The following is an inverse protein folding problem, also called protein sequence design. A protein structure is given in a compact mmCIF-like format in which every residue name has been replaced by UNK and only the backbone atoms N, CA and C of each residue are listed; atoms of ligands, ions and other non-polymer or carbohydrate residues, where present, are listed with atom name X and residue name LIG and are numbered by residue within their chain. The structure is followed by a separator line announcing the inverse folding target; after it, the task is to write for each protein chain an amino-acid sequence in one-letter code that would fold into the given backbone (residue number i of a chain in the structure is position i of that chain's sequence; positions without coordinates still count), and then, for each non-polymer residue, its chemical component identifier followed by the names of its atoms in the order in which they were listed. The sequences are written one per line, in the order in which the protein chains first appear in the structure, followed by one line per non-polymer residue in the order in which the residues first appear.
data_IF_409349080671
#
_entry.id   IF_409349080671
#
_cell.length_a   1.000
_cell.length_b   1.000
_cell.length_c   1.000
_cell.angle_alpha   90.00
_cell.angle_beta   90.00
_cell.angle_gamma   90.00
#
_symmetry.space_group_name_H-M   'P 1'
#
loop_
_entity.id
_entity.type
_entity.pdbx_description
1 polymer ?
#
# COMPACT_ATOMS: atom_id res chain seq x y z
N UNK A 1 -19.92 -6.35 3.86
CA UNK A 1 -19.27 -7.75 4.21
C UNK A 1 -18.38 -7.76 2.63
N UNK A 2 -17.19 -7.30 2.88
CA UNK A 2 -16.22 -7.42 2.05
C UNK A 2 -14.79 -8.16 2.70
N UNK A 3 -14.34 -9.76 2.86
CA UNK A 3 -13.06 -9.80 3.53
C UNK A 3 -12.46 -10.44 2.48
N UNK A 4 -11.06 -10.10 1.79
CA UNK A 4 -10.50 -10.53 0.86
C UNK A 4 -9.38 -9.55 -0.06
N UNK A 5 -7.94 -9.72 1.29
CA UNK A 5 -7.11 -9.22 0.79
C UNK A 5 -6.65 -8.37 0.02
N UNK A 6 -7.18 -6.91 0.77
CA UNK A 6 -6.68 -5.98 0.18
C UNK A 6 -5.50 -5.30 0.71
N UNK A 7 -4.63 -4.61 0.15
CA UNK A 7 -3.36 -4.17 0.76
C UNK A 7 -3.63 -2.82 1.52
N UNK A 8 -3.11 -2.46 2.62
CA UNK A 8 -4.16 -1.95 3.83
C UNK A 8 -3.92 -0.18 3.42
N UNK A 9 -3.01 -0.03 2.91
CA UNK A 9 -2.61 2.05 3.18
C UNK A 9 -3.75 2.38 2.90
N UNK A 10 -4.04 2.59 1.26
CA UNK A 10 -5.12 3.13 0.30
C UNK A 10 -7.03 2.83 0.75
N UNK A 11 -6.77 1.64 1.34
CA UNK A 11 -8.11 1.14 1.56
C UNK A 11 -8.48 1.66 2.90
N UNK A 12 -7.33 1.75 4.15
CA UNK A 12 -7.70 2.38 5.04
C UNK A 12 -7.85 3.95 5.45
N UNK A 13 -6.86 4.41 4.48
CA UNK A 13 -7.26 6.38 4.00
C UNK A 13 -8.73 6.38 3.87
N UNK A 14 -8.87 5.73 2.51
CA UNK A 14 -10.31 5.82 2.44
C UNK A 14 -11.71 5.39 3.21
N UNK A 15 -11.24 4.00 3.51
CA UNK A 15 -12.22 3.66 4.76
C UNK A 15 -12.28 4.48 6.03
N UNK A 16 -11.23 5.57 6.78
CA UNK A 16 -11.37 6.11 7.51
C UNK A 16 -12.11 7.65 7.19
N UNK A 17 -11.29 8.27 6.19
CA UNK A 17 -12.27 9.42 5.47
C UNK A 17 -14.00 9.31 5.51
N UNK A 18 -13.74 8.23 4.70
CA UNK A 18 -15.26 7.88 4.68
C UNK A 18 -16.59 7.58 6.07
N UNK A 19 -15.50 6.73 6.93
CA UNK A 19 -16.23 6.39 8.69
C UNK A 19 -16.29 7.96 9.30
N UNK A 20 -15.07 8.90 8.70
CA UNK A 20 -15.45 10.12 9.80
C UNK A 20 -15.79 10.87 8.81
N UNK A 21 -16.63 11.00 7.13
CA UNK A 21 -17.62 11.93 6.93
C UNK A 21 -18.75 12.30 7.69
N UNK A 22 -19.51 11.20 8.18
CA UNK A 22 -20.67 11.27 8.84
C UNK A 22 -20.81 12.54 10.27
N UNK A 23 -19.13 12.93 10.70
CA UNK A 23 -18.41 14.13 11.79
C UNK A 23 -18.10 15.07 11.16
N UNK A 24 -18.21 15.03 9.81
CA UNK A 24 -18.00 16.71 9.04
C UNK A 24 -16.64 16.11 9.04
N UNK A 25 -16.06 15.66 8.81
CA UNK A 25 -14.48 15.17 8.82
C UNK A 25 -14.33 15.06 6.77
N UNK A 26 -13.50 16.10 6.65
CA UNK A 26 -13.03 15.76 5.25
C UNK A 26 -11.83 15.65 5.53
N UNK A 27 -10.67 14.49 4.83
CA UNK A 27 -9.00 14.81 4.63
C UNK A 27 -8.75 14.79 2.78
N UNK A 28 -8.32 16.28 2.35
CA UNK A 28 -8.53 16.64 1.23
C UNK A 28 -7.11 17.38 1.22
N UNK A 29 -6.17 17.27 2.09
CA UNK A 29 -4.72 18.32 2.20
C UNK A 29 -3.74 17.33 2.40
N UNK A 30 -2.27 17.58 2.09
CA UNK A 30 -1.27 16.96 2.42
C UNK A 30 -0.39 18.04 2.96
N UNK A 31 0.88 17.97 4.03
CA UNK A 31 0.69 16.97 4.97
C UNK A 31 -0.48 16.94 5.60
N UNK A 32 -1.22 16.01 6.32
CA UNK A 32 -1.79 15.71 7.48
C UNK A 32 -1.38 17.12 8.82
N UNK A 33 -2.41 17.79 8.96
CA UNK A 33 -2.31 18.79 10.39
C UNK A 33 -2.26 18.04 11.59
N UNK A 34 -1.84 18.34 12.65
CA UNK A 34 -2.40 18.36 13.68
C UNK A 34 -3.54 18.12 14.63
N UNK A 35 -3.85 19.18 14.15
CA UNK A 35 -5.07 19.73 14.14
C UNK A 35 -5.93 18.50 13.34
N UNK A 36 -6.30 18.50 12.30
CA UNK A 36 -6.89 17.33 11.21
C UNK A 36 -6.62 16.12 12.60
N UNK A 37 -5.99 15.71 13.21
CA UNK A 37 -5.44 14.58 13.99
C UNK A 37 -6.09 14.38 15.45
N UNK A 38 -6.50 15.84 15.90
CA UNK A 38 -7.02 16.00 16.88
C UNK A 38 -8.26 15.98 16.97
N UNK A 39 -8.96 16.47 15.65
CA UNK A 39 -10.56 16.45 15.37
C UNK A 39 -10.92 14.70 15.39
N UNK A 40 -9.90 14.20 14.85
CA UNK A 40 -9.90 12.49 14.74
C UNK A 40 -10.06 11.69 16.14
N UNK A 41 -9.28 12.05 16.62
CA UNK A 41 -9.11 11.42 18.18
C UNK A 41 -10.12 12.20 18.80
N UNK A 42 -10.87 13.47 18.87
CA UNK A 42 -11.77 13.52 19.86
C UNK A 42 -13.29 12.62 19.32
N UNK A 43 -13.30 13.15 17.61
CA UNK A 43 -14.57 11.99 17.53
C UNK A 43 -14.76 10.66 17.71
N UNK A 44 -13.24 9.79 17.90
CA UNK A 44 -13.36 8.65 17.96
C UNK A 44 -13.20 8.38 19.83
N UNK A 45 -12.66 9.12 20.64
CA UNK A 45 -13.09 9.22 22.10
C UNK A 45 -14.34 8.93 22.12
N UNK A 46 -15.50 10.17 22.05
CA UNK A 46 -16.71 10.75 21.91
C UNK A 46 -17.26 8.92 20.94
N UNK A 47 -17.03 8.90 20.25
CA UNK A 47 -17.85 7.59 19.49
C UNK A 47 -17.89 6.48 20.28
N UNK A 48 -16.79 6.08 20.79
CA UNK A 48 -16.26 4.46 21.62
C UNK A 48 -16.09 4.77 23.44
N UNK A 49 -15.84 5.41 23.59
CA UNK A 49 -15.93 6.10 25.07
C UNK A 49 -14.15 5.64 25.22
N UNK A 50 -13.20 5.80 24.58
CA UNK A 50 -11.84 5.10 24.70
C UNK A 50 -10.91 6.79 25.15
N UNK A 51 -9.92 6.59 25.89
CA UNK A 51 -8.99 7.32 26.50
C UNK A 51 -7.68 8.15 25.00
N UNK A 52 -7.74 7.95 23.70
CA UNK A 52 -7.01 8.33 22.72
C UNK A 52 -6.45 9.29 22.63
N UNK A 53 -4.57 9.42 22.61
CA UNK A 53 -3.94 10.50 22.31
C UNK A 53 -3.40 10.96 21.49
N UNK A 54 -2.95 11.77 21.08
CA UNK A 54 -1.78 12.22 20.33
C UNK A 54 -0.57 10.85 20.02
N UNK A 55 -0.06 10.54 21.10
CA UNK A 55 1.08 9.36 21.81
C UNK A 55 0.13 7.64 21.24
N UNK A 56 -1.06 7.83 20.90
CA UNK A 56 -1.10 6.54 20.43
C UNK A 56 -1.25 6.64 18.57
N UNK A 57 -1.20 7.43 18.43
CA UNK A 57 -0.97 7.78 17.19
C UNK A 57 -0.11 6.79 16.21
N UNK A 58 0.13 5.60 15.82
CA UNK A 58 1.16 5.08 14.85
C UNK A 58 2.04 5.73 14.04
N UNK A 59 1.16 6.52 12.77
CA UNK A 59 1.65 7.15 11.63
C UNK A 59 -0.01 8.12 11.06
N UNK A 60 0.10 9.03 10.55
CA UNK A 60 -0.51 9.59 9.74
C UNK A 60 -0.06 9.58 7.93
N UNK A 61 -1.15 9.37 7.14
CA UNK A 61 -1.09 9.68 5.59
C UNK A 61 -2.36 10.16 5.33
N UNK A 62 -2.43 11.15 4.06
CA UNK A 62 -3.50 11.35 3.25
C UNK A 62 -3.31 11.16 1.71
N UNK A 63 -4.28 10.83 1.28
CA UNK A 63 -4.34 10.55 -0.40
C UNK A 63 -5.42 11.33 -0.66
N UNK A 64 -5.35 11.77 -2.26
CA UNK A 64 -5.80 13.06 -3.22
C UNK A 64 -7.29 12.00 -3.74
N UNK A 65 -8.38 12.56 -3.87
CA UNK A 65 -9.49 11.76 -4.58
C UNK A 65 -9.44 12.44 -5.84
N UNK A 66 -9.13 11.67 -7.44
CA UNK A 66 -9.49 12.48 -7.96
C UNK A 66 -10.78 12.43 -8.53
N UNK A 67 -11.49 13.28 -8.18
CA UNK A 67 -12.73 13.62 -8.55
C UNK A 67 -13.15 14.25 -10.52
N UNK A 68 -14.31 13.66 -10.84
CA UNK A 68 -14.57 14.65 -12.21
C UNK A 68 -15.15 15.54 -11.64
N UNK A 69 -14.96 16.91 -12.25
CA UNK A 69 -15.17 18.04 -11.92
C UNK A 69 -16.85 18.39 -12.37
N UNK A 70 -17.74 18.46 -11.61
CA UNK A 70 -19.57 18.71 -11.46
C UNK A 70 -19.22 20.51 -11.06
N UNK A 71 -20.29 21.02 -11.43
CA UNK A 71 -20.94 22.02 -11.08
C UNK A 71 -21.78 21.53 -9.69
N UNK A 72 -21.36 22.31 -7.84
CA UNK A 72 -22.06 21.66 -7.31
C UNK A 72 -20.75 21.99 -5.90
N UNK A 73 -21.93 21.10 -4.57
CA UNK A 73 -20.60 20.67 -3.72
C UNK A 73 -19.76 19.49 -3.99
N UNK A 74 -18.58 19.97 -3.59
CA UNK A 74 -17.61 18.97 -3.59
C UNK A 74 -18.06 17.44 -2.90
N UNK A 75 -18.78 17.31 -1.76
CA UNK A 75 -19.19 16.12 -0.88
C UNK A 75 -20.57 15.43 -1.69
N UNK A 76 -20.62 15.77 -2.67
CA UNK A 76 -21.85 15.18 -3.78
C UNK A 76 -21.75 14.88 -5.35
N UNK A 77 -20.18 15.01 -5.39
CA UNK A 77 -20.07 14.91 -6.86
C UNK A 77 -19.83 12.89 -6.83
N UNK A 78 -20.29 13.17 -8.59
CA UNK A 78 -19.97 11.43 -8.82
C UNK A 78 -18.97 10.69 -8.22
N UNK A 79 -18.86 9.63 -8.06
CA UNK A 79 -17.69 8.68 -8.06
C UNK A 79 -17.52 7.54 -9.07
N UNK A 80 -18.44 8.28 -10.10
CA UNK A 80 -18.17 7.68 -11.73
C UNK A 80 -16.86 8.17 -12.16
N UNK A 81 -16.38 7.30 -13.35
CA UNK A 81 -15.01 7.37 -13.93
C UNK A 81 -15.82 8.16 -15.64
N UNK A 82 -15.37 8.80 -16.13
CA UNK A 82 -15.16 9.27 -17.59
C UNK A 82 -14.12 8.96 -18.61
N UNK A 83 -14.15 8.34 -19.70
CA UNK A 83 -13.19 8.14 -20.42
C UNK A 83 -13.12 9.90 -21.49
N UNK A 84 -12.23 10.58 -21.93
CA UNK A 84 -11.95 11.28 -22.57
C UNK A 84 -11.49 11.55 -23.64
N UNK A 85 -11.65 11.30 -25.07
CA UNK A 85 -10.93 11.31 -26.17
C UNK A 85 -9.96 12.90 -26.18
N UNK A 86 -8.71 12.71 -26.20
CA UNK A 86 -7.83 13.93 -26.29
C UNK A 86 -7.54 14.18 -27.93
N UNK A 87 -6.27 14.50 -28.38
CA UNK A 87 -5.76 14.60 -29.75
C UNK A 87 -5.68 12.98 -30.30
N UNK A 88 -5.49 12.99 -31.36
CA UNK A 88 -5.43 11.81 -31.84
C UNK A 88 -4.54 10.64 -31.16
N UNK A 89 -4.94 9.70 -30.65
CA UNK A 89 -4.07 8.88 -30.05
C UNK A 89 -3.97 8.71 -28.55
N UNK A 90 -4.70 9.55 -28.48
CA UNK A 90 -4.40 10.07 -26.29
C UNK A 90 -5.88 10.25 -25.84
N UNK A 91 -6.09 8.80 -24.96
CA UNK A 91 -7.03 8.75 -24.59
C UNK A 91 -6.86 8.91 -22.95
N UNK A 92 -7.88 9.61 -22.35
CA UNK A 92 -7.73 10.08 -20.91
C UNK A 92 -8.91 9.36 -19.96
N UNK A 93 -8.40 9.08 -18.41
CA UNK A 93 -9.42 8.53 -17.94
C UNK A 93 -9.55 9.42 -16.47
N UNK A 94 -10.66 9.80 -15.85
CA UNK A 94 -10.66 10.77 -14.78
C UNK A 94 -11.75 9.99 -13.65
N UNK A 95 -11.17 10.36 -13.02
CA UNK A 95 -12.13 9.65 -11.57
C UNK A 95 -12.40 8.33 -11.09
N UNK A 96 -12.85 7.37 -11.25
CA UNK A 96 -13.18 5.97 -10.64
C UNK A 96 -12.73 5.47 -9.10
N UNK A 97 -12.92 4.53 -9.12
CA UNK A 97 -12.50 3.85 -7.65
C UNK A 97 -11.83 2.46 -7.85
N UNK A 98 -11.08 2.20 -6.79
CA UNK A 98 -10.30 0.68 -6.31
C UNK A 98 -10.97 -0.36 -7.08
N UNK A 99 -12.12 -0.17 -6.49
CA UNK A 99 -13.46 -1.17 -6.41
C UNK A 99 -13.68 -1.50 -7.97
N UNK A 100 -13.91 -0.64 -8.91
CA UNK A 100 -14.27 -0.66 -10.18
C UNK A 100 -13.08 -1.05 -11.11
N UNK A 101 -11.60 -0.91 -10.85
CA UNK A 101 -10.90 -0.50 -11.69
C UNK A 101 -10.60 -1.96 -12.76
N UNK A 102 -10.80 -2.68 -12.41
CA UNK A 102 -10.79 -4.21 -13.77
C UNK A 102 -12.23 -3.28 -14.81
N UNK A 103 -13.28 -3.37 -14.85
CA UNK A 103 -14.48 -2.64 -15.26
C UNK A 103 -14.16 -1.62 -15.71
N UNK A 104 -13.61 -0.71 -15.31
CA UNK A 104 -13.11 0.48 -16.05
C UNK A 104 -12.31 0.21 -17.02
N UNK A 105 -11.12 -0.23 -16.88
CA UNK A 105 -9.70 -0.54 -17.40
C UNK A 105 -10.54 -1.38 -19.07
N UNK A 106 -11.30 -2.30 -18.57
CA UNK A 106 -11.77 -2.81 -19.62
C UNK A 106 -12.92 -1.98 -20.50
N UNK A 107 -13.42 -1.21 -19.91
CA UNK A 107 -14.40 0.03 -21.09
C UNK A 107 -13.13 0.63 -21.42
N UNK A 108 -12.13 1.28 -21.23
CA UNK A 108 -11.08 1.97 -21.77
C UNK A 108 -10.53 1.24 -22.62
N UNK A 109 -10.06 -0.27 -22.77
CA UNK A 109 -9.38 -0.55 -23.35
C UNK A 109 -10.32 -1.24 -24.77
N UNK A 110 -11.51 -1.57 -24.40
CA UNK A 110 -12.74 -1.20 -25.77
C UNK A 110 -12.81 -0.41 -26.12
N UNK A 111 -13.02 1.18 -25.75
CA UNK A 111 -12.98 2.15 -26.38
C UNK A 111 -11.89 2.45 -27.01
N UNK A 112 -10.45 2.30 -27.16
CA UNK A 112 -9.32 2.54 -27.54
C UNK A 112 -9.31 1.32 -28.79
N UNK A 113 -9.82 0.17 -28.61
CA UNK A 113 -10.19 -0.27 -29.83
C UNK A 113 -11.07 -0.44 -31.24
N UNK A 114 -12.52 0.19 -30.72
CA UNK A 114 -13.09 0.96 -31.71
C UNK A 114 -12.88 1.82 -32.00
N UNK A 115 -12.21 2.33 -31.56
CA UNK A 115 -11.40 3.95 -32.22
C UNK A 115 -10.01 3.56 -33.11
N UNK A 116 -9.54 3.24 -32.65
CA UNK A 116 -7.74 3.15 -33.42
C UNK A 116 -8.04 1.76 -33.88
N UNK A 117 -8.95 0.99 -33.78
CA UNK A 117 -8.93 -0.94 -33.97
C UNK A 117 -8.19 -1.01 -35.25
N UNK A 118 -8.56 -0.06 -36.30
CA UNK A 118 -7.88 -0.62 -37.85
C UNK A 118 -6.78 0.15 -37.98
N UNK A 119 -5.89 0.76 -37.11
CA UNK A 119 -4.60 0.80 -37.12
C UNK A 119 -4.06 -0.49 -36.78
N UNK A 120 -4.05 -1.38 -35.82
CA UNK A 120 -3.83 -2.49 -35.83
C UNK A 120 -4.11 -4.14 -36.79
N UNK A 121 -3.18 -4.39 -37.02
CA UNK A 121 -3.08 -5.74 -38.50
C UNK A 121 -3.60 -6.76 -37.10
N UNK A 122 -4.31 -6.79 -35.89
CA UNK A 122 -5.11 -7.97 -35.44
C UNK A 122 -6.12 -7.82 -34.74
N UNK A 123 -7.12 -8.73 -35.15
CA UNK A 123 -8.42 -8.67 -34.77
C UNK A 123 -8.69 -8.77 -33.13
N UNK A 124 -8.88 -8.03 -31.78
CA UNK A 124 -9.46 -8.07 -30.98
C UNK A 124 -9.54 -9.09 -30.16
N UNK A 125 -9.21 -9.52 -29.21
CA UNK A 125 -9.44 -10.61 -28.33
C UNK A 125 -10.34 -10.23 -27.41
N UNK A 126 -11.53 -11.28 -26.98
CA UNK A 126 -12.55 -10.87 -25.95
C UNK A 126 -11.27 -10.80 -25.02
N UNK A 127 -11.89 -9.74 -23.54
CA UNK A 127 -11.51 -9.92 -22.31
C UNK A 127 -12.10 -10.57 -21.70
N UNK A 128 -10.18 -11.26 -21.10
CA UNK A 128 -10.65 -12.45 -20.38
C UNK A 128 -10.17 -12.22 -18.85
N UNK A 129 -10.05 -10.60 -18.79
CA UNK A 129 -9.85 -10.29 -17.19
C UNK A 129 -11.00 -10.46 -16.01
N UNK A 130 -11.89 -10.44 -16.07
CA UNK A 130 -13.25 -10.66 -14.88
C UNK A 130 -12.72 -12.68 -14.75
N UNK A 131 -12.13 -13.04 -15.30
CA UNK A 131 -11.43 -14.90 -14.62
C UNK A 131 -10.27 -14.54 -14.83
N UNK A 132 -9.29 -14.14 -14.90
CA UNK A 132 -7.78 -13.95 -15.31
C UNK A 132 -7.40 -13.92 -13.51
N UNK A 133 -6.95 -15.09 -13.12
CA UNK A 133 -6.68 -14.19 -11.56
C UNK A 133 -5.15 -13.29 -11.53
N UNK A 134 -4.78 -12.68 -10.77
CA UNK A 134 -4.16 -11.82 -10.27
C UNK A 134 -2.99 -12.82 -9.96
N UNK A 135 -1.49 -12.62 -10.35
CA UNK A 135 -0.35 -12.71 -9.68
C UNK A 135 -0.48 -13.73 -8.49
N UNK A 136 -0.47 -14.41 -7.94
CA UNK A 136 -0.70 -14.82 -6.25
C UNK A 136 -1.60 -15.13 -6.33
N UNK A 137 -2.65 -15.06 -6.80
CA UNK A 137 -4.45 -15.35 -6.66
C UNK A 137 -5.22 -16.59 -7.26
N UNK A 138 -3.90 -17.39 -7.73
CA UNK A 138 -4.08 -18.74 -8.14
C UNK A 138 -5.26 -19.78 -7.67
N UNK A 139 -5.46 -19.92 -6.15
CA UNK A 139 -5.95 -20.46 -5.47
C UNK A 139 -7.75 -20.18 -4.89
N UNK A 140 -8.33 -20.98 -6.33
CA UNK A 140 -9.70 -21.44 -5.85
C UNK A 140 -9.94 -21.17 -4.09
N UNK A 141 -10.17 -21.97 -3.00
CA UNK A 141 -10.45 -22.16 -1.68
C UNK A 141 -8.93 -21.43 -0.92
N UNK A 142 -8.55 -19.94 -0.72
CA UNK A 142 -8.14 -19.63 -0.38
C UNK A 142 -7.24 -19.56 1.19
N UNK A 143 -8.50 -19.67 1.61
CA UNK A 143 -8.46 -20.09 3.34
C UNK A 143 -8.05 -21.79 3.49
N UNK A 144 -8.13 -22.85 2.60
CA UNK A 144 -7.75 -24.24 2.38
C UNK A 144 -6.13 -23.96 2.34
N UNK A 145 -5.75 -23.33 0.95
CA UNK A 145 -4.82 -23.19 0.90
C UNK A 145 -3.64 -22.53 1.54
N UNK A 146 -4.18 -21.43 2.50
CA UNK A 146 -3.10 -20.56 3.23
C UNK A 146 -2.91 -21.60 4.57
N UNK A 147 -3.80 -22.34 4.95
CA UNK A 147 -3.67 -23.41 5.98
C UNK A 147 -2.50 -24.69 5.71
N UNK A 148 -2.81 -24.82 4.32
CA UNK A 148 -1.99 -26.28 3.87
C UNK A 148 -0.51 -25.56 3.74
N UNK A 149 -0.12 -24.51 3.13
CA UNK A 149 0.74 -23.44 2.91
C UNK A 149 2.11 -23.63 3.87
N UNK A 150 0.98 -22.58 4.87
CA UNK A 150 1.94 -22.23 5.99
C UNK A 150 1.87 -23.38 6.87
N UNK A 151 1.71 -24.72 7.31
CA UNK A 151 1.60 -25.62 7.72
C UNK A 151 3.27 -26.11 6.61
N UNK A 152 3.10 -26.55 6.00
CA UNK A 152 4.30 -26.60 5.02
C UNK A 152 5.63 -25.83 5.07
N UNK A 153 4.92 -24.63 5.17
CA UNK A 153 6.47 -23.31 5.33
C UNK A 153 7.12 -23.88 6.42
N UNK A 154 6.11 -24.43 7.69
CA UNK A 154 6.62 -24.44 8.97
C UNK A 154 7.55 -25.47 9.26
N UNK A 155 6.77 -26.46 8.48
CA UNK A 155 7.97 -28.10 8.41
C UNK A 155 9.15 -27.90 7.90
N UNK A 156 8.72 -27.41 6.32
CA UNK A 156 10.16 -27.71 5.19
C UNK A 156 10.87 -26.51 5.21
N UNK A 157 10.16 -25.42 5.86
CA UNK A 157 11.59 -24.07 5.78
C UNK A 157 11.49 -23.75 7.34
N UNK A 158 11.05 -24.77 8.21
CA UNK A 158 11.44 -23.83 10.30
C UNK A 158 10.98 -22.39 10.24
N UNK A 159 10.30 -21.97 9.07
CA UNK A 159 9.80 -20.46 9.67
C UNK A 159 8.90 -20.17 10.97
N UNK A 160 8.99 -19.29 11.10
CA UNK A 160 7.82 -18.48 12.52
C UNK A 160 6.86 -18.50 11.49
N UNK A 161 5.81 -18.68 12.76
CA UNK A 161 4.54 -18.91 12.54
C UNK A 161 3.73 -18.02 11.51
N UNK A 162 4.10 -16.70 12.26
CA UNK A 162 3.76 -15.46 12.08
C UNK A 162 4.34 -14.60 10.55
N UNK A 163 5.59 -15.10 10.00
CA UNK A 163 6.70 -14.93 9.20
C UNK A 163 5.67 -15.70 7.65
N UNK A 164 5.61 -17.25 7.88
CA UNK A 164 4.95 -17.94 7.31
C UNK A 164 3.39 -17.68 7.17
N UNK A 165 2.61 -17.20 7.89
CA UNK A 165 1.00 -16.77 7.34
C UNK A 165 0.99 -15.40 7.01
N UNK A 166 1.67 -14.42 7.28
CA UNK A 166 2.39 -13.24 6.55
C UNK A 166 2.81 -13.45 5.13
N UNK A 167 3.50 -13.94 4.70
CA UNK A 167 4.29 -14.68 3.40
C UNK A 167 3.12 -14.49 2.49
N UNK A 168 2.19 -16.16 2.89
CA UNK A 168 1.08 -16.47 2.32
C UNK A 168 -0.12 -15.44 2.13
N UNK A 169 -0.62 -15.00 3.44
CA UNK A 169 -1.52 -13.76 2.89
C UNK A 169 -1.16 -12.33 1.89
N UNK A 170 0.16 -11.94 1.93
CA UNK A 170 0.72 -10.78 1.03
C UNK A 170 0.88 -11.79 -0.73
N UNK A 171 2.00 -12.72 -0.83
CA UNK A 171 2.20 -12.95 -1.87
C UNK A 171 1.09 -14.53 -2.32
N UNK A 172 0.16 -15.01 -1.54
CA UNK A 172 -0.88 -15.65 -1.63
C UNK A 172 0.30 -16.97 -2.22
N UNK A 173 0.15 -17.33 -4.06
CA UNK A 173 0.46 -18.68 -4.49
C UNK A 173 1.84 -18.05 -5.26
N UNK A 174 2.11 -16.94 -5.33
CA UNK A 174 3.78 -16.62 -5.32
C UNK A 174 4.60 -16.18 -4.18
N UNK A 175 4.28 -16.86 -3.15
CA UNK A 175 4.96 -16.80 -1.87
C UNK A 175 6.00 -18.03 -2.22
N UNK A 176 6.06 -18.92 -2.96
CA UNK A 176 6.78 -19.97 -3.48
C UNK A 176 8.10 -19.01 -4.30
N UNK A 177 7.84 -18.02 -4.95
CA UNK A 177 9.02 -17.26 -6.00
C UNK A 177 9.46 -16.32 -4.69
N UNK A 178 9.26 -15.82 -3.50
CA UNK A 178 9.77 -15.01 -2.84
C UNK A 178 10.94 -16.26 -1.94
N UNK A 179 10.36 -17.67 -1.54
CA UNK A 179 11.24 -18.45 -1.01
C UNK A 179 12.49 -18.76 -1.89
N UNK A 180 11.96 -18.56 -3.34
CA UNK A 180 13.05 -19.92 -4.51
C UNK A 180 14.22 -18.57 -4.10
N UNK A 181 14.28 -17.05 -3.86
CA UNK A 181 15.52 -16.47 -2.89
C UNK A 181 16.60 -16.63 -2.24
N UNK A 182 15.75 -17.46 -1.39
CA UNK A 182 16.19 -18.29 -0.30
C UNK A 182 17.18 -19.54 -0.15
N UNK A 183 17.17 -20.07 -1.22
CA UNK A 183 17.43 -21.80 -1.70
C UNK A 183 18.87 -21.81 -1.77
N UNK A 184 19.43 -20.66 -1.96
CA UNK A 184 20.69 -19.96 -1.75
C UNK A 184 21.59 -19.44 -1.00
N UNK A 185 21.00 -18.69 -0.32
CA UNK A 185 20.96 -17.85 0.65
C UNK A 185 20.35 -18.21 2.47
N UNK A 186 20.52 -19.45 2.95
CA UNK A 186 19.51 -19.68 4.24
C UNK A 186 19.20 -18.33 5.05
N UNK A 187 19.97 -17.41 5.10
CA UNK A 187 20.28 -16.09 5.91
C UNK A 187 18.73 -15.17 5.42
N UNK A 188 18.07 -15.60 4.22
CA UNK A 188 17.41 -14.59 3.61
C UNK A 188 16.05 -15.12 4.20
N UNK A 189 15.66 -16.33 4.49
CA UNK A 189 14.62 -16.89 5.54
C UNK A 189 14.40 -16.37 7.08
N UNK A 190 15.45 -15.50 7.58
CA UNK A 190 15.45 -14.78 8.40
C UNK A 190 14.59 -13.67 8.75
N UNK A 191 13.81 -13.52 9.61
CA UNK A 191 13.12 -11.84 9.34
C UNK A 191 13.89 -10.83 9.92
N UNK A 192 13.70 -9.99 9.67
CA UNK A 192 14.28 -8.17 8.95
C UNK A 192 14.70 -8.05 10.58
N UNK A 193 13.93 -8.20 11.54
CA UNK A 193 14.72 -7.86 12.67
C UNK A 193 13.98 -8.73 14.08
N UNK A 194 13.87 -9.06 15.26
CA UNK A 194 13.24 -10.27 16.21
C UNK A 194 11.82 -9.36 16.47
N UNK A 195 10.57 -10.57 16.44
CA UNK A 195 9.54 -9.54 16.20
C UNK A 195 8.83 -9.03 15.18
N UNK A 196 9.68 -8.82 14.18
CA UNK A 196 9.25 -8.86 12.55
C UNK A 196 8.97 -9.92 11.69
N UNK A 197 7.47 -10.05 11.18
CA UNK A 197 7.36 -11.21 10.55
C UNK A 197 7.72 -10.85 9.16
N UNK A 198 8.33 -10.01 8.30
CA UNK A 198 8.66 -9.97 7.33
C UNK A 198 10.17 -10.30 6.70
N UNK A 199 10.23 -10.89 6.09
CA UNK A 199 11.33 -11.97 5.79
C UNK A 199 12.46 -10.92 5.08
N UNK A 200 14.09 -11.40 5.29
CA UNK A 200 15.05 -10.70 4.42
C UNK A 200 14.95 -11.06 2.69
N UNK A 201 14.43 -12.65 2.68
CA UNK A 201 13.46 -13.20 0.91
C UNK A 201 12.83 -12.17 0.45
N UNK A 202 11.80 -11.44 1.15
CA UNK A 202 10.99 -10.46 0.17
C UNK A 202 11.66 -8.78 -0.16
N UNK A 203 12.86 -8.74 0.36
CA UNK A 203 13.11 -7.74 0.35
C UNK A 203 13.94 -7.37 -1.17
N UNK A 204 14.34 -8.62 -0.72
CA UNK A 204 15.24 -9.67 -2.55
C UNK A 204 14.24 -9.66 -3.88
N UNK A 205 13.07 -10.39 -3.54
CA UNK A 205 12.17 -10.53 -4.11
C UNK A 205 11.79 -9.58 -4.66
N UNK A 206 11.17 -7.86 -3.95
CA UNK A 206 10.78 -6.84 -4.19
C UNK A 206 11.67 -6.31 -4.92
N UNK A 207 12.73 -6.20 -4.87
CA UNK A 207 13.93 -5.08 -5.41
C UNK A 207 13.71 -5.81 -7.22
N UNK A 208 14.13 -7.05 -7.46
CA UNK A 208 14.39 -8.06 -8.45
C UNK A 208 13.09 -8.21 -9.28
N UNK A 209 12.06 -8.42 -8.84
CA UNK A 209 10.58 -8.70 -9.58
C UNK A 209 9.23 -7.77 -9.51
N UNK A 210 9.32 -7.18 -8.27
CA UNK A 210 7.87 -6.46 -7.96
C UNK A 210 8.75 -4.48 -8.16
N UNK A 211 9.50 -4.03 -8.42
CA UNK A 211 9.97 -3.07 -9.09
C UNK A 211 10.39 -2.16 -8.06
N UNK A 212 10.68 -2.85 -6.89
CA UNK A 212 10.78 -1.74 -5.87
C UNK A 212 12.46 -1.11 -6.16
N UNK A 213 12.53 -0.01 -6.24
CA UNK A 213 13.74 0.78 -6.75
C UNK A 213 14.13 1.78 -5.50
N UNK A 214 13.33 2.18 -4.77
CA UNK A 214 13.63 2.87 -3.45
C UNK A 214 13.44 1.86 -2.26
N UNK A 215 14.23 2.79 -1.19
CA UNK A 215 13.85 2.30 0.23
C UNK A 215 12.44 2.24 0.60
N UNK A 216 11.56 3.61 0.29
CA UNK A 216 10.75 3.93 0.79
C UNK A 216 9.24 3.02 -0.45
N UNK A 217 10.01 2.51 -1.20
CA UNK A 217 8.91 1.25 -2.07
C UNK A 217 8.61 0.16 -1.43
N UNK A 218 10.12 -0.93 -0.57
CA UNK A 218 9.65 -1.94 0.24
C UNK A 218 9.06 -1.51 1.40
N UNK A 219 9.52 -0.72 2.34
CA UNK A 219 9.32 -0.50 3.37
C UNK A 219 7.60 0.37 3.92
N UNK A 220 7.17 0.81 2.77
CA UNK A 220 6.12 1.38 2.86
C UNK A 220 4.90 0.35 2.05
N UNK A 221 5.26 0.50 0.76
CA UNK A 221 4.34 -0.26 -0.25
C UNK A 221 4.30 -1.43 -0.13
N UNK A 222 5.32 -2.29 -0.05
CA UNK A 222 5.32 -4.16 -0.19
C UNK A 222 5.48 -4.83 0.73
N UNK A 223 5.99 -3.74 1.91
CA UNK A 223 6.30 -5.06 3.62
C UNK A 223 5.15 -3.92 4.58
N UNK A 224 4.85 -2.59 4.45
CA UNK A 224 3.60 -1.92 5.07
C UNK A 224 4.70 -1.61 6.77
N UNK A 225 5.50 -1.99 6.76
CA UNK A 225 6.57 -1.77 7.85
C UNK A 225 6.54 -0.13 8.30
N UNK A 226 6.69 0.42 7.12
CA UNK A 226 6.96 2.51 7.31
C UNK A 226 5.63 2.40 8.20
N UNK A 227 4.15 2.01 8.19
CA UNK A 227 3.35 2.25 8.40
C UNK A 227 2.60 2.32 9.68
N UNK A 228 2.58 0.70 10.13
CA UNK A 228 2.47 0.21 11.55
C UNK A 228 3.59 -0.04 12.64
N UNK A 229 4.86 0.72 12.32
CA UNK A 229 5.63 0.62 13.31
C UNK A 229 5.71 2.52 13.84
N UNK A 230 5.86 2.25 15.42
CA UNK A 230 5.98 3.62 15.80
C UNK A 230 6.83 4.70 15.62
N UNK A 231 8.29 4.02 15.55
CA UNK A 231 9.50 4.59 14.47
C UNK A 231 9.06 4.77 13.00
N UNK A 232 8.59 4.05 12.28
CA UNK A 232 8.75 3.84 11.27
C UNK A 232 9.18 2.70 10.54
N UNK A 233 10.46 1.63 11.42
CA UNK A 233 10.76 0.91 10.91
C UNK A 233 12.23 1.28 10.72
N UNK A 234 12.46 2.26 11.41
CA UNK A 234 14.41 2.95 11.11
C UNK A 234 14.80 2.14 11.49
N UNK A 235 15.13 1.45 12.62
CA UNK A 235 16.03 0.11 13.00
C UNK A 235 16.33 -1.00 12.20
N UNK A 236 15.45 -1.42 10.88
CA UNK A 236 15.46 -2.31 9.95
C UNK A 236 15.59 -1.83 8.52
N UNK A 237 15.77 -0.35 8.48
CA UNK A 237 16.18 0.76 7.38
C UNK A 237 17.24 0.20 7.20
N UNK A 238 18.51 0.23 7.53
CA UNK A 238 20.02 -0.17 7.22
C UNK A 238 20.12 -1.59 7.12
N UNK A 239 19.28 -2.16 7.12
CA UNK A 239 19.32 -3.78 6.72
C UNK A 239 18.69 -4.01 5.48
N UNK A 240 17.69 -3.67 5.04
CA UNK A 240 16.73 -3.61 3.55
C UNK A 240 17.55 -2.59 2.72
N UNK A 241 18.45 -1.24 3.18
CA UNK A 241 19.00 -1.15 1.94
C UNK A 241 19.99 -1.57 1.81
N UNK A 242 20.88 -2.40 2.55
CA UNK A 242 22.26 -3.54 2.10
C UNK A 242 21.46 -4.40 0.86
N UNK A 243 20.62 -5.09 1.32
CA UNK A 243 19.54 -6.07 0.88
C UNK A 243 19.46 -5.55 -0.56
N UNK A 244 18.54 -4.35 -0.49
CA UNK A 244 18.65 -4.04 -1.99
C UNK A 244 19.35 -3.52 -2.59
N UNK A 245 20.55 -2.80 -1.85
CA UNK A 245 21.54 -2.19 -2.79
C UNK A 245 22.40 -3.73 -3.30
N UNK A 246 22.75 -4.59 -3.13
CA UNK A 246 22.77 -5.77 -3.56
C UNK A 246 22.13 -6.68 -4.45
N UNK A 247 20.93 -6.15 -4.41
CA UNK A 247 19.96 -6.54 -5.68
C UNK A 247 19.95 -5.96 -6.51
N UNK A 248 20.39 -4.52 -6.47
CA UNK A 248 19.45 -3.70 -7.55
C UNK A 248 21.17 -2.64 -8.22
N UNK A 249 22.46 -3.36 -7.30
CA UNK A 249 23.59 -3.05 -7.82
C UNK A 249 23.99 -1.52 -7.26
N UNK A 250 23.25 -0.94 -6.06
CA UNK A 250 23.59 0.73 -5.49
C UNK A 250 24.85 0.91 -5.37
N UNK A 251 25.71 1.93 -5.57
CA UNK A 251 27.10 2.31 -4.69
C UNK A 251 26.67 2.32 -3.52
N UNK A 252 27.89 2.70 -2.66
CA UNK A 252 28.44 3.41 -1.24
C UNK A 252 26.92 4.80 -0.95
N UNK A 253 27.04 5.78 -1.76
CA UNK A 253 26.45 6.46 -2.01
C UNK A 253 25.28 6.78 -2.27
N UNK A 254 24.82 6.08 -2.95
CA UNK A 254 23.01 5.78 -3.62
C UNK A 254 22.30 4.95 -2.12
N UNK A 255 23.20 3.66 -1.59
CA UNK A 255 22.54 3.58 -0.43
C UNK A 255 22.55 4.24 0.64
N UNK A 256 23.42 5.75 0.98
CA UNK A 256 23.39 6.61 1.71
C UNK A 256 22.15 7.50 1.47
N UNK A 257 22.17 7.93 0.14
CA UNK A 257 21.18 8.97 -0.41
C UNK A 257 19.43 8.32 0.03
N UNK A 258 19.58 6.97 -0.05
CA UNK A 258 17.97 5.80 0.09
C UNK A 258 18.19 5.99 1.73
N UNK A 259 18.68 5.86 2.27
CA UNK A 259 18.69 6.08 4.05
C UNK A 259 18.37 7.40 4.13
N UNK A 260 18.92 8.41 3.87
CA UNK A 260 18.95 10.10 4.26
C UNK A 260 16.65 10.33 3.83
N UNK A 261 16.97 10.00 2.66
CA UNK A 261 15.66 9.78 1.53
C UNK A 261 14.48 8.87 2.80
N UNK A 262 14.97 7.61 3.10
CA UNK A 262 13.58 7.40 3.92
C UNK A 262 13.69 8.01 4.87
N UNK A 263 14.74 8.39 6.00
CA UNK A 263 14.31 9.21 7.39
C UNK A 263 13.70 10.60 7.02
N UNK A 264 13.67 11.26 6.08
CA UNK A 264 12.98 12.42 5.67
C UNK A 264 11.13 11.96 5.62
N UNK A 265 11.13 10.97 4.73
CA UNK A 265 9.86 10.05 4.67
C UNK A 265 9.10 9.58 5.94
N UNK A 266 9.72 9.29 6.87
CA UNK A 266 9.21 8.81 8.02
C UNK A 266 9.13 10.45 8.77
N UNK A 267 9.88 11.13 8.68
CA UNK A 267 9.79 12.35 9.04
C UNK A 267 8.38 13.08 8.76
N UNK A 268 8.61 13.10 7.52
CA UNK A 268 7.48 13.91 7.17
C UNK A 268 5.92 13.40 7.51
N UNK A 269 6.09 12.04 7.22
CA UNK A 269 4.87 11.03 8.09
C UNK A 269 4.57 11.32 9.84
N UNK A 270 5.22 11.66 10.17
CA UNK A 270 5.38 12.19 11.78
C UNK A 270 5.08 13.31 12.21
N UNK A 271 5.40 14.24 11.23
CA UNK A 271 5.03 15.64 10.93
C UNK A 271 4.24 16.32 11.81
N UNK A 272 2.97 15.48 12.26
CA UNK A 272 1.89 15.77 13.09
C UNK A 272 2.27 15.86 14.56
N UNK A 273 3.34 15.36 14.89
CA UNK A 273 3.74 15.11 16.46
C UNK A 273 4.32 16.32 16.58
N UNK A 274 5.07 17.21 15.87
CA UNK A 274 5.61 18.57 16.03
C UNK A 274 5.03 19.32 16.59
N UNK A 275 3.55 19.71 16.57
CA UNK A 275 2.59 20.37 17.03
C UNK A 275 2.19 20.13 18.23
N UNK A 276 2.26 19.05 18.78
CA UNK A 276 1.66 18.34 20.39
C UNK A 276 2.67 18.80 21.42
N UNK A 277 3.68 19.53 21.10
CA UNK A 277 4.38 19.78 22.69
C UNK A 277 4.30 21.22 22.69
N UNK A 278 2.89 21.74 23.04
CA UNK A 278 2.95 23.00 23.47
C UNK A 278 1.60 22.30 24.21
N UNK A 279 1.73 22.36 25.89
CA UNK A 279 0.91 23.10 26.47
C UNK A 279 -0.26 24.26 26.64
N UNK A 280 -1.89 23.76 26.20
CA UNK A 280 -2.42 25.27 26.23
C UNK A 280 -2.32 25.63 27.79
N UNK A 281 -1.09 26.42 27.92
CA UNK A 281 -0.90 27.02 29.25
C UNK A 281 -0.18 29.02 28.46
N UNK A 282 -1.36 29.65 29.13
CA UNK A 282 -1.47 31.79 28.53
C UNK A 282 -2.50 31.86 27.51
N UNK A 283 -3.52 31.36 27.97
CA UNK A 283 -4.45 32.23 27.32
C UNK A 283 -5.36 32.92 29.11
N UNK A 284 -4.59 34.09 29.17
CA UNK A 284 -5.47 35.02 30.52
C UNK A 284 -5.49 36.37 29.75
#
# INVERSE_FOLDING_TARGET
GEGGAINPPAAIANAVSDALSPFGISIDRTPITPDTILRVLEAANGAFAVGLSMSDVVSAWAGVRPLLREEGDPSHVSRDYDILDGPPGLYTICGGKLTTFRSMTEHLVSHVIEREGERFSRRPARCRTAREPLPGGGASDFPRYQRAAVAALREGWALPEDAARRLVAVYGTDHVRVLSHAAREPELLQPLAPGCPVLAAEVVYAARQEMAVTLEDFLRRRSDLMLFAKDGSKAVAPRVARLMGQALGWSREETRRQLADYRTAVARMMAFRAGAETPAAEAM
#
